data_IF_267916235911
#
_entry.id   IF_267916235911
#
_cell.length_a   1.000
_cell.length_b   1.000
_cell.length_c   1.000
_cell.angle_alpha   90.00
_cell.angle_beta   90.00
_cell.angle_gamma   90.00
#
_symmetry.space_group_name_H-M   'P 1'
#
loop_
_entity.id
_entity.type
_entity.pdbx_description
1 polymer ?
#
# COMPACT_ATOMS: atom_id res chain seq x y z
N UNK A 1 -3.39 8.09 23.47
CA UNK A 1 -4.11 8.09 21.88
C UNK A 1 -4.72 7.00 22.19
N UNK A 2 -6.15 6.99 22.20
CA UNK A 2 -6.79 5.92 22.30
C UNK A 2 -7.69 5.04 21.21
N UNK A 3 -7.83 3.44 21.23
CA UNK A 3 -8.68 2.64 20.31
C UNK A 3 -9.91 3.23 20.64
N UNK A 4 -11.29 2.78 19.94
CA UNK A 4 -12.79 2.94 20.36
C UNK A 4 -12.69 2.24 21.65
N UNK A 5 -13.14 3.08 22.25
CA UNK A 5 -13.70 2.89 24.02
C UNK A 5 -12.92 3.47 24.94
N UNK A 6 -11.37 3.85 24.60
CA UNK A 6 -10.36 4.57 25.73
C UNK A 6 -10.54 5.82 25.75
N UNK A 7 -10.79 6.70 27.19
CA UNK A 7 -10.41 7.84 27.49
C UNK A 7 -9.44 8.18 27.67
N UNK A 8 -9.96 9.83 27.56
CA UNK A 8 -8.05 10.39 28.10
C UNK A 8 -7.72 9.91 28.84
N UNK A 9 -6.39 9.86 29.84
CA UNK A 9 -6.15 9.17 31.11
C UNK A 9 -5.93 10.63 31.69
N UNK A 10 -5.25 10.33 32.70
CA UNK A 10 -5.29 11.48 34.00
C UNK A 10 -4.11 12.11 33.60
N UNK A 11 -3.10 11.66 33.11
CA UNK A 11 -1.57 11.97 32.65
C UNK A 11 -2.17 12.84 31.20
N UNK A 12 -2.12 13.31 30.94
CA UNK A 12 -1.80 14.61 29.84
C UNK A 12 -0.60 14.96 29.18
N UNK A 13 -0.14 14.99 28.42
CA UNK A 13 1.22 15.29 27.77
C UNK A 13 0.73 16.35 26.31
N UNK A 14 0.75 17.48 26.57
CA UNK A 14 0.65 18.63 25.95
C UNK A 14 -0.37 19.28 25.93
N UNK A 15 -1.14 19.98 24.97
CA UNK A 15 -2.23 20.48 24.96
C UNK A 15 -3.59 20.33 24.73
N UNK A 16 -4.34 20.02 25.53
CA UNK A 16 -5.72 19.33 25.25
C UNK A 16 -6.56 20.37 24.90
N UNK A 17 -7.18 19.75 23.94
CA UNK A 17 -8.46 20.13 23.31
C UNK A 17 -9.72 19.55 23.09
N UNK A 18 -11.00 19.50 23.87
CA UNK A 18 -12.11 18.78 23.79
C UNK A 18 -12.67 18.69 22.47
N UNK A 19 -12.20 19.51 21.74
CA UNK A 19 -13.14 19.59 20.35
C UNK A 19 -12.60 18.49 19.68
N UNK A 20 -12.00 17.61 19.84
CA UNK A 20 -11.19 16.10 19.17
C UNK A 20 -12.39 15.30 20.09
N UNK A 21 -12.35 15.58 21.33
CA UNK A 21 -12.92 14.53 22.32
C UNK A 21 -14.16 13.33 21.38
N UNK A 22 -14.45 12.29 22.38
CA UNK A 22 -15.46 11.58 21.83
C UNK A 22 -15.80 10.78 20.40
N UNK A 23 -14.39 10.93 19.52
CA UNK A 23 -14.74 10.69 18.03
C UNK A 23 -13.80 9.47 18.28
N UNK A 24 -14.00 8.27 17.68
CA UNK A 24 -13.61 7.55 17.20
C UNK A 24 -11.70 7.91 16.41
N UNK A 25 -10.99 7.51 17.07
CA UNK A 25 -9.12 7.87 16.28
C UNK A 25 -9.12 9.29 17.08
N UNK A 26 -9.10 9.97 18.29
CA UNK A 26 -9.26 11.21 18.27
C UNK A 26 -8.18 12.03 19.00
N UNK A 27 -7.59 13.39 17.98
CA UNK A 27 -6.45 13.93 18.48
C UNK A 27 -6.78 15.05 19.48
N UNK A 28 -7.17 14.82 20.74
CA UNK A 28 -7.33 15.40 22.07
C UNK A 28 -6.00 15.83 22.66
N UNK A 29 -4.48 15.66 21.89
CA UNK A 29 -3.54 16.17 22.01
C UNK A 29 -3.15 16.44 20.93
N UNK A 30 -1.68 17.03 21.08
CA UNK A 30 -0.85 17.09 19.53
C UNK A 30 -0.64 16.30 18.90
N UNK A 31 -0.32 16.30 17.54
CA UNK A 31 0.73 14.91 16.89
C UNK A 31 -0.24 14.00 16.24
N UNK A 32 -1.00 13.22 16.76
CA UNK A 32 -1.88 11.96 16.79
C UNK A 32 -2.16 12.22 14.93
N UNK A 33 -1.48 11.35 14.41
CA UNK A 33 -2.26 10.94 13.02
C UNK A 33 -1.15 11.35 12.29
N UNK A 34 -0.02 12.52 12.89
CA UNK A 34 1.09 13.45 12.22
C UNK A 34 1.92 12.82 12.04
N UNK A 35 2.76 12.47 10.91
CA UNK A 35 4.43 12.03 10.74
C UNK A 35 5.33 13.44 11.60
N UNK A 36 6.07 13.03 12.14
CA UNK A 36 7.12 14.02 12.71
C UNK A 36 8.74 13.74 12.33
N UNK A 37 9.15 14.61 11.91
CA UNK A 37 11.15 14.82 12.30
C UNK A 37 11.02 15.46 13.21
N UNK A 38 12.38 14.41 13.61
CA UNK A 38 13.35 14.99 14.51
C UNK A 38 15.18 14.88 13.92
N UNK A 39 15.08 15.95 13.99
CA UNK A 39 16.68 16.60 13.66
C UNK A 39 17.65 15.68 14.71
N UNK A 40 18.76 15.99 14.12
CA UNK A 40 19.97 14.99 14.77
C UNK A 40 20.40 16.30 16.19
N UNK A 41 20.29 17.36 16.03
CA UNK A 41 19.83 18.64 17.25
C UNK A 41 18.97 18.08 17.83
N UNK A 42 17.82 17.60 17.98
CA UNK A 42 16.55 16.97 19.12
C UNK A 42 15.84 18.16 18.45
N UNK A 43 15.52 19.14 17.38
CA UNK A 43 14.55 20.14 16.56
C UNK A 43 13.49 18.92 16.30
N UNK A 44 12.47 19.13 16.87
CA UNK A 44 10.98 18.18 16.65
C UNK A 44 9.86 19.57 15.15
N UNK A 45 9.17 18.67 14.37
CA UNK A 45 9.34 19.49 13.15
C UNK A 45 7.99 18.76 12.77
N UNK A 46 6.96 19.13 13.06
CA UNK A 46 5.37 18.52 12.22
C UNK A 46 5.67 18.40 10.79
N UNK A 47 5.87 17.11 9.91
CA UNK A 47 6.04 16.52 8.69
C UNK A 47 4.54 16.90 7.87
N UNK A 48 3.41 15.83 8.47
CA UNK A 48 2.33 15.66 7.85
C UNK A 48 1.26 15.32 8.81
N UNK A 49 -0.02 15.40 8.47
CA UNK A 49 -0.94 14.92 9.15
C UNK A 49 -2.13 14.31 7.93
N UNK A 50 -3.00 13.54 9.01
CA UNK A 50 -4.06 12.84 8.42
C UNK A 50 -3.66 11.33 7.95
N UNK A 51 -2.93 10.99 8.89
CA UNK A 51 -2.99 9.30 9.01
C UNK A 51 -4.16 9.29 10.38
N UNK A 52 -4.75 8.10 9.70
CA UNK A 52 -5.30 7.24 11.21
C UNK A 52 -4.64 6.19 12.09
N UNK A 53 -4.28 4.85 11.66
CA UNK A 53 -3.36 4.10 12.70
C UNK A 53 -2.65 3.85 11.86
N UNK A 54 -1.06 4.23 10.93
CA UNK A 54 0.05 3.61 10.65
C UNK A 54 0.74 3.42 11.58
N UNK A 55 1.44 1.89 11.03
CA UNK A 55 2.00 0.87 11.78
C UNK A 55 3.70 0.78 11.21
N UNK A 56 3.77 1.50 10.12
CA UNK A 56 5.10 1.42 9.30
C UNK A 56 5.64 2.71 9.08
N UNK A 57 6.77 2.87 8.74
CA UNK A 57 7.12 3.95 7.87
C UNK A 57 8.51 3.36 7.44
N UNK A 58 8.95 3.80 6.35
CA UNK A 58 10.22 3.50 5.47
C UNK A 58 10.47 4.28 4.28
N UNK A 59 11.56 4.21 3.46
CA UNK A 59 12.28 5.40 2.78
C UNK A 59 11.73 4.12 1.46
N UNK A 60 12.08 4.45 -0.01
CA UNK A 60 12.42 3.91 -1.24
C UNK A 60 13.82 4.19 -1.64
N UNK A 61 14.27 3.42 -2.41
CA UNK A 61 15.98 4.03 -2.58
C UNK A 61 15.93 5.37 -3.01
N UNK A 62 15.17 5.83 -3.43
CA UNK A 62 15.49 7.52 -3.87
C UNK A 62 14.87 8.07 -3.02
N UNK A 63 14.90 7.87 -2.01
CA UNK A 63 14.95 8.76 -0.88
C UNK A 63 12.93 9.45 -0.78
N UNK A 64 12.38 8.88 -0.96
CA UNK A 64 10.82 8.71 -0.57
C UNK A 64 10.30 8.24 0.13
N UNK A 65 9.51 8.82 1.40
CA UNK A 65 9.53 8.39 2.46
C UNK A 65 7.30 7.98 2.42
N UNK A 66 7.62 6.71 3.01
CA UNK A 66 6.64 5.98 2.80
C UNK A 66 5.69 5.69 4.03
N UNK A 67 4.40 5.60 4.31
CA UNK A 67 3.93 5.65 5.49
C UNK A 67 2.71 4.62 4.97
N UNK A 68 2.91 3.51 5.63
CA UNK A 68 1.28 2.30 5.65
C UNK A 68 0.66 2.87 6.61
N UNK A 69 -0.88 2.63 6.40
CA UNK A 69 -2.22 3.05 7.34
C UNK A 69 -3.08 1.77 7.15
N UNK A 70 -3.67 1.84 8.34
CA UNK A 70 -4.77 0.55 8.11
C UNK A 70 -6.33 1.40 7.81
N UNK A 71 -6.71 0.50 7.27
CA UNK A 71 -8.56 1.03 7.04
C UNK A 71 -9.14 0.97 8.77
N UNK A 72 -10.30 1.61 8.29
CA UNK A 72 -11.49 2.34 9.26
C UNK A 72 -11.66 3.71 9.05
N UNK A 73 -12.29 4.35 10.10
CA UNK A 73 -12.87 5.83 9.83
C UNK A 73 -11.94 6.44 8.91
N UNK A 74 -13.03 7.18 8.23
CA UNK A 74 -11.70 8.09 6.98
C UNK A 74 -11.11 7.28 6.43
N UNK A 75 -10.63 5.77 6.36
CA UNK A 75 -10.10 5.20 5.79
C UNK A 75 -10.86 3.64 4.99
N UNK A 76 -11.33 3.94 3.95
CA UNK A 76 -12.13 3.26 3.63
C UNK A 76 -11.42 1.20 3.29
N UNK A 77 -9.84 1.30 2.76
CA UNK A 77 -8.92 0.34 3.10
C UNK A 77 -7.30 1.10 3.40
N UNK A 78 -7.08 -0.38 4.02
CA UNK A 78 -5.46 0.16 4.06
C UNK A 78 -5.05 1.00 2.91
N UNK A 79 -3.43 1.63 3.57
CA UNK A 79 -2.93 2.44 2.11
C UNK A 79 -1.83 2.66 2.22
N UNK A 80 -0.88 2.23 1.20
CA UNK A 80 0.36 3.04 1.59
C UNK A 80 0.28 4.66 0.93
N UNK A 81 0.80 5.32 2.12
CA UNK A 81 0.79 6.51 1.34
C UNK A 81 2.25 7.24 1.18
N UNK A 82 2.73 7.85 -0.42
CA UNK A 82 4.16 8.57 -0.10
C UNK A 82 3.67 10.03 0.23
N UNK A 83 4.59 10.12 1.73
CA UNK A 83 4.33 10.92 2.62
C UNK A 83 5.34 12.65 1.87
N UNK A 84 4.75 14.02 1.62
CA UNK A 84 5.35 14.86 1.40
C UNK A 84 5.08 16.02 2.60
N UNK A 85 6.13 16.79 2.75
CA UNK A 85 5.91 18.08 4.36
C UNK A 85 4.54 18.81 3.54
N UNK A 86 3.98 18.74 4.47
CA UNK A 86 2.90 20.30 5.12
C UNK A 86 1.62 19.21 4.26
N UNK A 87 1.50 18.20 3.72
CA UNK A 87 0.38 17.49 3.28
C UNK A 87 -0.29 16.74 4.18
N UNK A 88 -1.78 16.45 3.67
CA UNK A 88 -2.64 16.09 4.82
C UNK A 88 -3.13 14.69 3.86
N UNK A 89 -3.37 13.15 4.66
CA UNK A 89 -3.96 12.45 4.46
C UNK A 89 -4.93 11.22 4.20
N UNK A 90 -5.75 12.04 4.94
CA UNK A 90 -7.57 12.05 5.16
C UNK A 90 -7.74 12.43 6.32
N UNK A 91 -7.56 11.85 7.34
CA UNK A 91 -8.23 11.22 8.70
C UNK A 91 -8.26 12.74 9.81
N UNK A 92 -9.49 13.28 9.40
CA UNK A 92 -9.85 14.65 9.85
C UNK A 92 -8.98 15.33 10.93
N UNK A 93 -9.60 14.38 12.34
CA UNK A 93 -9.00 14.89 13.79
C UNK A 93 -8.08 15.18 13.51
N UNK A 94 -6.82 14.82 13.02
CA UNK A 94 -5.37 15.54 13.20
C UNK A 94 -5.58 17.11 12.98
N UNK A 95 -6.32 17.52 11.69
CA UNK A 95 -6.35 18.92 11.23
C UNK A 95 -6.85 19.94 12.23
N UNK A 96 -7.06 19.59 14.06
CA UNK A 96 -6.94 20.24 14.95
C UNK A 96 -6.18 20.66 15.78
N UNK A 97 -4.86 20.26 14.92
CA UNK A 97 -3.48 20.62 15.31
C UNK A 97 -2.70 21.57 14.37
N UNK A 98 -3.49 21.83 13.44
CA UNK A 98 -2.84 22.17 11.74
C UNK A 98 -2.52 23.48 12.25
N UNK A 99 -1.74 24.28 12.20
CA UNK A 99 -0.71 25.44 12.24
C UNK A 99 -2.26 26.73 11.70
N UNK A 100 -2.45 27.96 13.12
CA UNK A 100 -3.80 28.55 12.52
C UNK A 100 -5.35 27.94 12.41
N UNK A 101 -5.62 26.64 12.65
CA UNK A 101 -6.56 25.86 12.98
C UNK A 101 -7.39 26.65 14.04
N UNK A 102 -8.86 27.22 13.80
CA UNK A 102 -9.49 28.22 15.04
C UNK A 102 -10.61 27.40 15.07
N UNK A 103 -11.36 27.61 13.98
CA UNK A 103 -12.69 27.40 14.09
C UNK A 103 -13.12 25.70 13.82
N UNK A 104 -14.29 25.36 14.65
CA UNK A 104 -14.92 24.21 14.75
C UNK A 104 -14.10 22.60 14.95
N UNK A 105 -15.01 21.81 15.12
CA UNK A 105 -14.47 20.69 14.60
C UNK A 105 -14.01 20.09 13.35
N UNK A 106 -12.55 19.63 13.12
CA UNK A 106 -12.11 19.41 11.77
C UNK A 106 -13.03 18.37 11.07
N UNK A 107 -13.70 16.92 11.96
CA UNK A 107 -14.52 15.54 11.27
C UNK A 107 -16.52 16.49 10.92
N UNK A 108 -16.45 17.76 11.30
CA UNK A 108 -17.80 17.87 11.23
C UNK A 108 -17.55 19.15 9.53
N UNK A 109 -16.25 19.34 9.03
CA UNK A 109 -16.75 19.97 7.96
C UNK A 109 -17.14 18.72 6.70
N UNK A 110 -17.25 19.27 5.88
CA UNK A 110 -18.32 18.42 4.35
C UNK A 110 -17.01 17.51 4.21
N UNK A 111 -17.64 16.09 3.70
CA UNK A 111 -16.70 15.38 3.03
C UNK A 111 -16.27 15.92 1.73
N UNK A 112 -16.58 16.78 0.65
CA UNK A 112 -16.22 16.91 -0.52
C UNK A 112 -14.81 17.86 -0.29
N UNK A 113 -15.19 18.57 1.11
CA UNK A 113 -13.95 19.50 1.17
C UNK A 113 -13.11 19.12 1.61
N UNK A 114 -13.07 18.22 2.78
CA UNK A 114 -12.15 17.16 3.65
C UNK A 114 -11.57 16.53 1.74
N UNK A 115 -12.11 15.56 1.05
CA UNK A 115 -11.70 14.75 0.12
C UNK A 115 -10.73 15.56 -0.99
N UNK A 116 -11.11 17.08 -1.33
CA UNK A 116 -9.72 18.06 -1.87
C UNK A 116 -8.72 18.40 -1.28
N UNK A 117 -9.16 18.44 0.15
CA UNK A 117 -7.59 18.33 0.75
C UNK A 117 -6.57 17.40 0.77
N UNK A 118 -7.12 15.94 0.88
CA UNK A 118 -5.96 15.31 1.01
C UNK A 118 -5.50 14.84 -0.53
N UNK A 119 -4.17 13.76 0.11
CA UNK A 119 -3.66 13.70 -1.03
C UNK A 119 -4.46 12.25 -1.22
N UNK A 120 -4.31 11.61 -2.52
CA UNK A 120 -3.97 10.29 -3.04
C UNK A 120 -2.93 9.30 -2.46
N UNK A 121 -3.64 8.04 -1.79
CA UNK A 121 -2.35 7.18 -1.71
C UNK A 121 -1.88 6.49 -3.00
N UNK A 122 -0.26 6.58 -2.89
CA UNK A 122 0.47 5.73 -4.10
C UNK A 122 -0.24 4.31 -4.26
N UNK A 123 -0.26 3.55 -3.07
CA UNK A 123 -1.20 1.89 -3.17
C UNK A 123 -2.61 1.87 -2.15
N UNK A 124 -3.36 1.41 -2.51
CA UNK A 124 -5.11 1.00 -1.92
C UNK A 124 -4.33 0.00 -1.51
N UNK A 125 -4.66 -1.22 -0.59
CA UNK A 125 -4.71 -2.05 0.18
C UNK A 125 -5.84 -3.01 0.05
N UNK A 126 -6.45 -3.83 -0.97
CA UNK A 126 -7.87 -4.23 -1.09
C UNK A 126 -7.98 -5.43 0.21
N UNK A 127 -8.51 -4.90 1.07
CA UNK A 127 -9.10 -5.29 2.75
C UNK A 127 -9.44 -7.46 2.02
N UNK A 128 -8.99 -7.90 2.80
CA UNK A 128 -9.06 -9.09 2.79
C UNK A 128 -8.73 -9.97 1.64
N UNK A 129 -8.20 -9.35 0.64
CA UNK A 129 -7.60 -10.33 -0.47
C UNK A 129 -5.85 -9.84 -0.74
N UNK A 130 -5.44 -8.69 -0.13
CA UNK A 130 -4.23 -8.33 0.02
C UNK A 130 -3.56 -7.69 1.10
N UNK A 131 -3.96 -7.23 1.82
CA UNK A 131 -3.78 -6.83 3.06
C UNK A 131 -4.74 -6.05 4.18
N UNK A 132 -4.38 -6.15 5.60
CA UNK A 132 -5.65 -5.99 6.62
C UNK A 132 -5.16 -4.74 7.38
N UNK A 133 -3.62 -5.43 7.72
CA UNK A 133 -3.29 -3.87 8.62
C UNK A 133 -1.42 -3.94 8.15
N UNK A 134 -1.16 -3.65 6.92
CA UNK A 134 0.38 -3.47 6.29
C UNK A 134 1.03 -3.00 7.43
N UNK A 135 1.89 -3.20 7.53
CA UNK A 135 3.62 -2.90 8.31
C UNK A 135 4.01 -2.00 7.63
N UNK A 136 6.11 -2.36 8.06
CA UNK A 136 6.77 -1.58 7.28
C UNK A 136 7.00 -1.74 6.04
N UNK A 137 7.10 -0.54 5.07
CA UNK A 137 7.67 -0.38 4.14
C UNK A 137 9.17 -0.94 4.44
N UNK A 138 10.17 -1.83 3.36
CA UNK A 138 10.87 -2.07 3.37
C UNK A 138 11.68 -2.08 1.73
N UNK A 139 12.25 -1.32 1.43
CA UNK A 139 13.02 -1.63 0.16
C UNK A 139 14.30 -2.35 -0.19
N UNK A 140 13.67 -3.14 -1.36
CA UNK A 140 14.93 -4.30 -1.55
C UNK A 140 16.47 -3.43 -2.26
N UNK A 141 17.17 -3.47 -1.03
CA UNK A 141 18.22 -2.96 -1.79
C UNK A 141 19.19 -3.57 -1.78
N UNK A 142 19.24 -4.76 -2.06
CA UNK A 142 20.15 -5.94 -2.04
C UNK A 142 20.99 -6.06 -3.35
N UNK A 143 20.44 -5.11 -4.09
CA UNK A 143 21.11 -5.15 -5.66
C UNK A 143 21.07 -6.93 -6.55
N UNK A 144 19.77 -7.47 -6.11
CA UNK A 144 19.87 -8.75 -6.83
C UNK A 144 20.17 -9.82 -6.00
N UNK A 145 20.48 -9.87 -4.28
CA UNK A 145 21.45 -10.72 -3.71
C UNK A 145 20.47 -11.22 -3.37
N UNK A 146 19.08 -10.53 -3.51
CA UNK A 146 17.73 -11.64 -2.85
C UNK A 146 16.33 -11.62 -3.87
N UNK A 147 16.74 -12.01 -4.99
CA UNK A 147 16.13 -12.27 -6.18
C UNK A 147 15.65 -11.43 -7.21
N UNK A 148 15.28 -11.38 -8.12
CA UNK A 148 15.39 -10.43 -9.24
C UNK A 148 14.22 -9.24 -9.04
N UNK A 149 13.32 -8.70 -7.65
CA UNK A 149 12.65 -7.76 -7.31
C UNK A 149 13.85 -6.45 -6.53
N UNK A 150 14.88 -6.37 -6.79
CA UNK A 150 15.67 -5.01 -6.65
C UNK A 150 15.23 -3.58 -6.79
N UNK A 151 15.07 -2.93 -5.97
CA UNK A 151 14.39 -1.50 -5.64
C UNK A 151 12.88 -1.67 -5.82
N UNK A 152 12.20 -2.75 -5.57
CA UNK A 152 10.59 -2.99 -4.82
C UNK A 152 10.38 -2.69 -3.92
N UNK A 153 9.98 -2.73 -3.20
CA UNK A 153 9.22 -2.74 -1.60
C UNK A 153 8.78 -3.93 -1.14
N UNK A 154 9.14 -4.33 0.30
CA UNK A 154 8.21 -5.10 1.06
C UNK A 154 7.77 -4.69 1.65
N UNK A 155 6.13 -5.51 2.09
CA UNK A 155 5.86 -4.57 3.25
C UNK A 155 4.81 -5.94 4.21
N UNK A 156 5.31 -6.19 5.56
CA UNK A 156 4.52 -7.24 6.57
C UNK A 156 2.92 -7.26 6.58
N UNK A 157 2.11 -8.16 6.61
CA UNK A 157 0.85 -8.00 6.86
C UNK A 157 1.10 -8.77 8.37
N UNK A 158 -0.07 -8.22 9.25
CA UNK A 158 -0.16 -8.13 10.53
C UNK A 158 -0.60 -9.80 10.34
N UNK A 159 -2.07 -9.26 10.23
CA UNK A 159 -3.59 -10.48 10.02
C UNK A 159 -3.24 -12.04 9.25
N UNK A 160 -2.51 -12.15 8.18
CA UNK A 160 -2.02 -12.94 7.69
C UNK A 160 -0.74 -13.63 7.68
N UNK A 161 -0.43 -14.72 7.24
CA UNK A 161 1.35 -15.63 7.24
C UNK A 161 1.60 -14.74 5.75
N UNK A 162 1.76 -13.60 5.55
CA UNK A 162 2.31 -12.94 4.30
C UNK A 162 2.90 -11.79 4.52
N UNK A 163 3.77 -11.45 3.04
CA UNK A 163 4.72 -10.41 2.66
C UNK A 163 3.91 -9.83 1.60
N UNK A 164 3.88 -8.43 1.11
CA UNK A 164 3.39 -8.02 0.28
C UNK A 164 4.54 -6.97 -0.56
N UNK A 165 4.57 -7.89 -2.06
CA UNK A 165 5.62 -6.64 -2.56
C UNK A 165 4.79 -5.60 -3.48
N UNK A 166 5.67 -4.44 -3.35
CA UNK A 166 4.74 -3.07 -3.83
C UNK A 166 6.27 -2.42 -5.05
N UNK A 167 5.31 -2.42 -6.07
CA UNK A 167 5.97 -2.28 -7.69
C UNK A 167 5.24 -0.60 -7.52
N UNK A 168 6.25 0.49 -7.44
CA UNK A 168 5.95 1.83 -7.86
C UNK A 168 6.26 2.58 -9.16
N UNK A 169 5.73 3.59 -9.19
CA UNK A 169 6.16 4.02 -10.83
C UNK A 169 5.83 5.86 -10.50
N UNK A 170 6.22 6.93 -10.86
CA UNK A 170 5.93 8.11 -11.11
C UNK A 170 4.44 8.45 -12.12
N UNK A 171 3.47 8.90 -12.30
CA UNK A 171 2.39 8.95 -13.40
C UNK A 171 2.16 10.77 -13.02
N UNK A 172 2.26 11.56 -13.45
CA UNK A 172 1.41 13.12 -13.61
C UNK A 172 2.15 13.67 -12.21
N UNK A 173 3.29 13.49 -11.98
CA UNK A 173 4.51 14.00 -10.79
C UNK A 173 3.76 13.22 -9.19
N UNK A 174 3.22 12.32 -9.30
CA UNK A 174 2.65 11.83 -8.05
C UNK A 174 3.47 10.12 -8.32
N UNK A 175 3.77 9.59 -7.31
CA UNK A 175 3.86 8.05 -6.92
C UNK A 175 2.63 7.13 -7.06
N UNK A 176 2.24 5.99 -7.62
CA UNK A 176 1.72 5.17 -7.60
C UNK A 176 1.98 4.00 -8.13
N UNK A 177 1.44 2.87 -7.91
CA UNK A 177 1.60 1.43 -8.27
C UNK A 177 0.59 0.35 -7.89
N UNK A 178 1.25 -0.65 -7.86
CA UNK A 178 0.73 -1.90 -7.99
C UNK A 178 0.90 -2.60 -6.18
N UNK A 179 0.33 -3.42 -5.35
CA UNK A 179 0.76 -4.55 -4.69
C UNK A 179 0.16 -5.70 -4.90
N UNK A 180 1.09 -6.89 -5.00
CA UNK A 180 0.90 -8.33 -5.15
C UNK A 180 1.46 -8.75 -3.54
N UNK A 181 1.04 -10.19 -3.50
CA UNK A 181 1.56 -11.23 -2.34
C UNK A 181 3.20 -11.38 -3.12
N UNK A 182 3.98 -11.54 -1.93
CA UNK A 182 5.08 -11.58 -2.41
C UNK A 182 5.61 -13.08 -1.45
N UNK A 183 5.49 -13.65 -0.70
CA UNK A 183 5.59 -14.71 0.14
C UNK A 183 3.79 -14.83 1.35
N UNK A 184 3.48 -15.96 0.71
CA UNK A 184 2.08 -15.95 1.36
C UNK A 184 2.10 -17.32 1.77
N UNK A 185 2.26 -17.91 3.32
CA UNK A 185 1.72 -18.90 3.68
C UNK A 185 3.79 -19.45 3.55
N UNK A 186 3.62 -20.61 3.29
CA UNK A 186 5.26 -21.49 3.10
C UNK A 186 5.88 -21.18 4.56
N UNK A 187 5.02 -21.54 5.48
CA UNK A 187 5.93 -21.46 7.01
C UNK A 187 5.83 -20.04 7.56
N UNK A 188 5.86 -19.09 6.62
CA UNK A 188 5.43 -17.72 7.28
C UNK A 188 4.16 -18.04 8.50
N UNK A 189 4.77 -17.13 9.61
CA UNK A 189 3.86 -16.92 11.05
C UNK A 189 3.32 -15.72 10.45
N UNK A 190 2.09 -15.10 11.19
CA UNK A 190 1.42 -13.68 11.24
C UNK A 190 2.02 -12.91 11.92
N UNK A 191 2.02 -11.83 12.50
CA UNK A 191 2.34 -10.77 13.05
C UNK A 191 3.43 -10.37 12.42
N UNK A 192 3.67 -10.33 11.11
CA UNK A 192 4.93 -9.39 10.01
C UNK A 192 4.83 -8.13 10.75
N UNK A 193 5.68 -7.39 11.27
CA UNK A 193 5.40 -6.12 11.91
C UNK A 193 7.13 -5.16 11.37
N UNK A 194 8.20 -5.82 11.19
CA UNK A 194 9.38 -5.34 11.04
C UNK A 194 10.18 -6.28 9.75
N UNK A 195 10.53 -5.74 8.91
CA UNK A 195 11.66 -5.81 8.11
C UNK A 195 12.93 -5.63 7.66
N UNK A 196 14.02 -6.62 7.72
CA UNK A 196 15.61 -6.33 7.40
C UNK A 196 16.22 -7.13 6.64
N UNK A 197 16.97 -6.53 5.86
CA UNK A 197 17.54 -7.77 5.34
C UNK A 197 19.12 -7.64 5.95
N UNK A 198 19.79 -8.53 6.16
CA UNK A 198 20.94 -9.10 6.42
C UNK A 198 21.87 -8.09 5.55
N UNK A 199 23.65 -7.54 6.13
CA UNK A 199 24.12 -6.70 5.84
C UNK A 199 24.63 -7.34 4.00
N UNK A 200 24.80 -8.50 4.25
CA UNK A 200 25.01 -9.45 2.80
C UNK A 200 24.32 -9.75 1.32
N UNK A 201 22.83 -9.00 1.63
CA UNK A 201 21.10 -9.11 1.18
C UNK A 201 20.73 -10.49 1.03
N UNK A 202 21.00 -11.45 1.58
CA UNK A 202 20.88 -12.88 1.52
C UNK A 202 19.70 -12.71 1.82
N UNK A 203 19.65 -12.28 3.27
CA UNK A 203 18.48 -12.79 4.03
C UNK A 203 17.43 -11.76 4.33
N UNK A 204 16.17 -12.41 4.32
CA UNK A 204 15.46 -10.89 5.11
C UNK A 204 14.93 -11.84 6.67
N UNK A 205 15.24 -10.41 6.92
CA UNK A 205 14.33 -11.19 8.81
C UNK A 205 13.33 -10.56 8.50
N UNK A 206 12.03 -11.15 9.40
CA UNK A 206 11.01 -11.26 9.91
C UNK A 206 10.81 -10.92 11.37
N UNK A 207 10.43 -9.86 11.96
CA UNK A 207 9.84 -9.41 13.53
C UNK A 207 8.51 -9.92 13.35
N UNK A 208 7.68 -10.69 14.33
CA UNK A 208 6.45 -10.52 14.49
C UNK A 208 6.07 -10.04 16.12
N UNK A 209 4.62 -9.66 15.73
CA UNK A 209 3.97 -9.00 16.86
C UNK A 209 2.82 -9.68 17.31
N UNK A 210 2.23 -9.53 18.59
CA UNK A 210 1.18 -10.01 19.12
C UNK A 210 0.80 -8.81 20.21
N UNK A 211 0.44 -7.62 20.27
CA UNK A 211 0.52 -6.94 21.21
C UNK A 211 -1.04 -6.17 21.07
N UNK A 212 -2.16 -6.84 21.71
CA UNK A 212 -3.59 -6.28 21.87
C UNK A 212 -4.20 -7.00 20.43
N UNK A 213 -3.45 -7.51 19.69
CA UNK A 213 -3.81 -7.79 18.18
C UNK A 213 -3.48 -9.15 17.57
N UNK A 214 -4.40 -10.20 16.42
CA UNK A 214 -4.11 -11.13 16.06
C UNK A 214 -2.42 -11.21 15.35
N UNK A 215 -1.66 -11.71 15.97
CA UNK A 215 -0.37 -12.25 15.68
C UNK A 215 0.24 -13.05 16.17
N UNK A 216 1.88 -13.36 15.78
CA UNK A 216 3.13 -14.45 16.46
C UNK A 216 4.08 -13.09 17.14
N UNK A 217 4.74 -14.18 17.87
CA UNK A 217 5.79 -13.39 18.49
C UNK A 217 7.12 -14.50 17.97
N UNK A 218 8.64 -13.53 17.84
CA UNK A 218 9.75 -13.86 17.70
C UNK A 218 9.96 -13.36 16.46
N UNK A 219 11.02 -13.67 15.84
CA UNK A 219 11.79 -13.64 14.40
C UNK A 219 11.72 -15.22 13.80
N UNK A 220 11.30 -14.94 12.68
CA UNK A 220 11.67 -15.89 11.37
C UNK A 220 12.75 -14.61 10.69
N UNK A 221 13.17 -16.14 9.37
CA UNK A 221 14.03 -15.68 8.17
C UNK A 221 13.87 -16.33 6.98
N UNK A 222 14.06 -15.64 5.86
CA UNK A 222 13.32 -15.71 4.57
C UNK A 222 14.74 -15.83 3.62
N UNK A 223 15.36 -16.91 3.10
CA UNK A 223 16.60 -17.45 2.18
C UNK A 223 16.20 -17.55 0.76
N UNK A 224 16.77 -16.27 0.31
CA UNK A 224 16.30 -16.68 -1.54
C UNK A 224 17.68 -17.96 -1.18
N UNK A 225 16.90 -18.74 -2.50
CA UNK A 225 17.28 -20.36 -3.18
C UNK A 225 18.19 -20.22 -4.26
N UNK A 226 18.24 -18.81 -4.44
CA UNK A 226 18.96 -18.35 -5.98
C UNK A 226 18.43 -18.67 -6.97
N UNK A 227 17.13 -19.59 -7.80
CA UNK A 227 16.31 -19.44 -8.22
C UNK A 227 15.37 -18.86 -8.47
N UNK A 228 15.16 -17.90 -9.88
CA UNK A 228 14.17 -17.15 -10.47
C UNK A 228 12.90 -17.28 -10.41
N UNK A 229 11.86 -17.30 -9.67
CA UNK A 229 10.62 -17.37 -9.58
C UNK A 229 9.77 -17.30 -10.49
N UNK A 230 8.46 -17.78 -11.07
CA UNK A 230 7.50 -17.41 -12.20
C UNK A 230 7.10 -16.50 -11.49
N UNK A 231 7.29 -15.03 -11.78
CA UNK A 231 6.28 -14.42 -10.97
C UNK A 231 6.13 -12.40 -11.91
N UNK A 232 5.63 -11.59 -11.37
CA UNK A 232 5.43 -10.22 -12.41
C UNK A 232 6.45 -9.48 -12.14
N UNK A 233 7.47 -8.69 -12.44
CA UNK A 233 8.90 -8.12 -12.15
C UNK A 233 7.91 -6.74 -12.22
N UNK A 234 7.75 -6.27 -12.79
CA UNK A 234 6.63 -4.91 -13.05
C UNK A 234 5.36 -4.41 -13.89
N UNK A 235 5.00 -3.79 -13.85
CA UNK A 235 3.61 -3.56 -14.11
C UNK A 235 3.60 -2.12 -14.32
N UNK A 236 3.69 -1.18 -15.24
CA UNK A 236 3.62 0.25 -15.73
C UNK A 236 2.46 0.85 -16.33
N UNK A 237 1.94 2.07 -16.31
CA UNK A 237 0.56 1.96 -16.95
C UNK A 237 1.31 3.22 -17.94
N UNK A 238 0.31 2.51 -19.20
CA UNK A 238 -0.21 3.59 -20.19
C UNK A 238 -0.73 4.09 -20.56
N UNK A 239 -1.19 5.13 -21.78
CA UNK A 239 -1.98 6.02 -22.05
C UNK A 239 -3.52 5.38 -21.88
N UNK A 240 -2.92 3.71 -22.40
CA UNK A 240 -4.04 2.94 -23.04
C UNK A 240 -4.23 1.53 -22.49
N UNK A 241 -3.75 1.75 -21.21
CA UNK A 241 -3.69 0.40 -20.51
C UNK A 241 -2.46 0.16 -19.64
N UNK A 242 -1.63 -1.01 -19.98
CA UNK A 242 -0.57 -1.36 -19.03
C UNK A 242 0.54 -2.46 -20.02
N UNK A 243 1.62 -2.10 -19.31
CA UNK A 243 2.56 -3.25 -19.92
C UNK A 243 3.29 -4.01 -18.84
N UNK A 244 3.22 -5.06 -18.10
CA UNK A 244 3.40 -6.41 -17.81
C UNK A 244 5.13 -6.73 -17.92
N UNK A 245 5.70 -6.99 -16.96
CA UNK A 245 7.01 -7.77 -17.48
C UNK A 245 6.67 -8.83 -16.32
N UNK A 246 7.46 -10.37 -16.73
CA UNK A 246 7.73 -10.95 -16.47
C UNK A 246 9.10 -11.56 -16.08
N UNK A 247 9.21 -12.30 -14.89
CA UNK A 247 10.94 -12.79 -14.37
C UNK A 247 11.08 -13.71 -15.61
N UNK A 248 9.92 -14.65 -15.87
CA UNK A 248 10.47 -15.86 -17.26
C UNK A 248 9.40 -15.28 -18.38
N UNK A 249 9.72 -16.43 -19.35
CA UNK A 249 8.52 -16.38 -20.41
C UNK A 249 7.50 -16.95 -20.44
N UNK A 250 6.80 -16.20 -20.88
CA UNK A 250 4.84 -17.02 -20.36
C UNK A 250 4.45 -17.69 -22.00
N UNK A 251 4.02 -18.44 -21.77
CA UNK A 251 3.18 -19.48 -22.55
C UNK A 251 2.32 -18.93 -23.45
N UNK A 252 2.92 -18.54 -24.69
CA UNK A 252 2.00 -17.13 -25.89
C UNK A 252 0.83 -17.20 -25.96
N UNK A 253 0.33 -18.59 -26.32
CA UNK A 253 -1.19 -18.64 -26.17
C UNK A 253 -1.94 -18.64 -24.93
N UNK A 254 -1.54 -18.34 -23.78
CA UNK A 254 -1.96 -18.36 -22.59
C UNK A 254 -2.45 -16.56 -22.19
N UNK A 255 -1.08 -15.78 -22.54
CA UNK A 255 -1.26 -14.47 -22.41
C UNK A 255 -0.97 -13.92 -23.81
N UNK A 256 -1.76 -14.08 -25.14
CA UNK A 256 -2.90 -13.64 -25.79
C UNK A 256 -3.70 -13.70 -26.02
N UNK A 257 -4.26 -14.57 -25.16
CA UNK A 257 -6.04 -14.87 -24.58
C UNK A 257 -6.62 -13.38 -23.99
N UNK A 258 -7.76 -12.92 -24.52
CA UNK A 258 -7.96 -11.58 -23.42
C UNK A 258 -8.59 -12.73 -22.79
N UNK A 259 -9.81 -14.07 -22.95
CA UNK A 259 -10.17 -14.17 -22.09
C UNK A 259 -9.47 -15.06 -20.62
N UNK A 260 -8.60 -14.87 -20.50
CA UNK A 260 -7.27 -15.20 -19.27
C UNK A 260 -7.09 -13.99 -18.99
N UNK A 261 -7.70 -12.58 -18.97
CA UNK A 261 -7.49 -11.68 -18.06
C UNK A 261 -8.92 -10.82 -17.98
N UNK A 262 -9.57 -11.09 -16.85
CA UNK A 262 -10.20 -10.43 -16.31
C UNK A 262 -10.27 -9.22 -15.20
N UNK A 263 -9.90 -8.23 -15.95
CA UNK A 263 -9.65 -7.01 -14.65
C UNK A 263 -10.90 -6.39 -14.15
N UNK A 264 -10.80 -6.28 -12.79
CA UNK A 264 -11.83 -5.94 -11.71
C UNK A 264 -11.23 -4.72 -11.06
N UNK A 265 -12.30 -3.10 -11.94
CA UNK A 265 -11.86 -2.00 -11.27
C UNK A 265 -13.32 -1.34 -10.06
N UNK A 266 -13.08 -1.02 -9.39
CA UNK A 266 -13.37 -0.34 -8.04
C UNK A 266 -12.67 0.64 -7.85
N UNK A 267 -13.76 1.36 -6.41
CA UNK A 267 -13.29 2.39 -5.99
C UNK A 267 -13.46 2.21 -4.47
N UNK A 268 -13.28 2.88 -3.33
CA UNK A 268 -13.45 2.90 -1.95
C UNK A 268 -13.90 4.40 -1.99
N UNK A 269 -15.01 4.31 -0.86
CA UNK A 269 -15.73 5.59 -0.25
C UNK A 269 -14.58 6.62 0.47
N UNK A 270 -14.47 7.80 0.62
CA UNK A 270 -14.01 8.52 1.23
C UNK A 270 -15.07 9.43 2.13
N UNK A 271 -15.38 8.76 3.79
CA UNK A 271 -16.53 8.96 4.47
C UNK A 271 -15.86 8.97 6.02
N UNK A 272 -16.14 9.16 6.59
CA UNK A 272 -16.46 9.57 8.25
C UNK A 272 -16.07 7.79 8.92
N UNK A 273 -17.16 6.67 7.97
CA UNK A 273 -18.01 5.83 8.48
C UNK A 273 -16.48 4.72 8.64
N UNK A 274 -16.24 3.73 9.37
CA UNK A 274 -15.15 2.68 9.58
C UNK A 274 -15.24 1.71 8.10
N UNK A 275 -14.24 1.76 7.37
CA UNK A 275 -14.29 1.09 6.52
C UNK A 275 -14.85 1.72 5.06
N UNK A 276 -14.47 0.85 4.17
CA UNK A 276 -15.60 1.31 2.79
C UNK A 276 -15.69 -0.20 2.14
N UNK A 277 -16.47 -0.89 1.53
CA UNK A 277 -17.04 -2.02 0.77
C UNK A 277 -16.16 -1.50 -0.42
N UNK A 278 -15.80 -2.22 -1.92
CA UNK A 278 -15.23 -1.96 -2.85
C UNK A 278 -16.80 -1.50 -3.71
N UNK A 279 -16.88 -0.35 -4.32
CA UNK A 279 -17.98 0.56 -4.80
C UNK A 279 -16.98 0.80 -6.00
N UNK A 280 -18.48 0.77 -7.65
CA UNK A 280 -18.59 0.73 -8.67
C UNK A 280 -17.64 -0.40 -9.02
N UNK A 281 -18.28 -1.74 -9.34
CA UNK A 281 -17.26 -2.51 -9.68
C UNK A 281 -18.00 -2.88 -11.17
N UNK A 282 -16.55 -2.99 -11.77
CA UNK A 282 -16.62 -3.26 -13.02
C UNK A 282 -15.78 -4.37 -13.37
N UNK A 283 -15.88 -4.76 -14.48
CA UNK A 283 -15.00 -5.85 -15.29
C UNK A 283 -14.99 -5.53 -16.53
N UNK A 284 -13.56 -5.44 -16.92
CA UNK A 284 -12.61 -5.11 -17.86
C UNK A 284 -12.24 -6.42 -19.06
N UNK A 285 -12.37 -6.63 -19.67
CA UNK A 285 -11.17 -7.51 -20.85
C UNK A 285 -10.40 -6.36 -21.59
N UNK A 286 -8.87 -6.90 -22.08
CA UNK A 286 -7.73 -5.99 -22.80
C UNK A 286 -8.91 -5.93 -23.69
N UNK A 287 -9.29 -4.60 -24.94
CA UNK A 287 -9.39 -5.22 -26.33
C UNK A 287 -8.02 -5.09 -26.97
N UNK A 288 -7.16 -5.32 -26.70
CA UNK A 288 -5.84 -5.75 -27.41
C UNK A 288 -4.75 -6.21 -26.64
N UNK A 289 -4.07 -7.30 -27.08
CA UNK A 289 -2.52 -7.74 -26.42
C UNK A 289 -1.46 -7.50 -27.55
N UNK A 290 -0.70 -7.13 -26.81
CA UNK A 290 0.67 -7.72 -27.39
C UNK A 290 1.56 -8.22 -26.82
N UNK A 291 2.55 -9.50 -27.30
CA UNK A 291 3.61 -9.80 -26.59
C UNK A 291 4.79 -9.51 -27.16
N UNK A 292 5.82 -9.20 -26.29
CA UNK A 292 7.36 -9.07 -26.77
C UNK A 292 7.78 -10.43 -27.24
N UNK A 293 9.19 -10.37 -28.19
CA UNK A 293 9.52 -11.57 -28.74
C UNK A 293 10.29 -12.62 -27.78
N UNK A 294 10.52 -11.85 -26.82
CA UNK A 294 11.01 -13.12 -25.60
C UNK A 294 10.17 -13.74 -24.86
N UNK A 295 8.60 -13.60 -24.85
CA UNK A 295 7.18 -13.81 -24.39
C UNK A 295 7.70 -13.22 -22.69
N UNK A 296 8.27 -12.93 -22.36
CA UNK A 296 8.60 -11.82 -21.10
C UNK A 296 7.84 -10.48 -20.49
N UNK A 297 7.22 -9.99 -21.83
CA UNK A 297 6.37 -8.49 -21.50
C UNK A 297 4.81 -8.22 -22.54
N UNK A 298 4.09 -7.96 -21.64
CA UNK A 298 2.73 -8.03 -22.37
C UNK A 298 2.39 -6.92 -22.23
N UNK A 299 1.76 -6.16 -23.60
CA UNK A 299 0.79 -5.11 -23.15
C UNK A 299 -0.28 -4.40 -23.41
N UNK A 300 -1.21 -4.65 -22.39
CA UNK A 300 -2.49 -4.54 -22.29
C UNK A 300 -3.36 -3.30 -22.94
N UNK A 301 -3.80 -3.74 -23.39
CA UNK A 301 -4.55 -1.72 -24.22
C UNK A 301 -6.38 -2.23 -23.79
N UNK A 302 -6.96 -1.08 -23.15
CA UNK A 302 -8.38 -0.88 -23.04
C UNK A 302 -8.73 0.04 -23.73
N UNK A 303 -10.06 -0.29 -24.14
CA UNK A 303 -10.86 0.94 -24.77
C UNK A 303 -11.09 2.70 -24.27
N UNK A 304 -11.11 2.06 -22.62
CA UNK A 304 -11.07 3.46 -21.74
C UNK A 304 -10.72 2.68 -20.52
N UNK A 305 -9.52 4.14 -20.21
CA UNK A 305 -8.88 3.90 -18.79
C UNK A 305 -9.38 5.06 -18.13
N UNK A 306 -9.83 4.73 -16.73
CA UNK A 306 -10.43 5.79 -15.56
C UNK A 306 -9.83 6.00 -14.54
N UNK A 307 -9.24 6.98 -14.09
CA UNK A 307 -7.99 7.56 -13.09
C UNK A 307 -9.30 7.03 -11.75
N UNK A 308 -8.74 7.25 -10.92
CA UNK A 308 -8.97 6.96 -9.15
C UNK A 308 -9.34 5.76 -8.90
N UNK A 309 -8.77 4.79 -10.10
CA UNK A 309 -9.66 3.35 -9.94
C UNK A 309 -8.40 2.45 -9.15
N UNK A 310 -8.98 1.21 -8.77
CA UNK A 310 -7.97 0.09 -8.97
C UNK A 310 -8.32 -0.75 -9.20
N UNK A 311 -7.58 -1.37 -10.00
CA UNK A 311 -7.06 -2.12 -11.46
C UNK A 311 -6.69 -3.46 -10.51
N UNK A 312 -7.35 -4.23 -10.57
CA UNK A 312 -7.34 -5.75 -9.97
C UNK A 312 -6.88 -6.46 -10.95
N UNK A 313 -5.87 -7.44 -11.30
CA UNK A 313 -6.01 -8.46 -12.23
C UNK A 313 -5.74 -9.92 -11.32
N UNK A 314 -6.39 -10.58 -12.12
CA UNK A 314 -6.14 -12.13 -11.75
C UNK A 314 -5.63 -12.80 -12.88
N UNK A 315 -4.30 -12.93 -12.51
CA UNK A 315 -3.34 -14.39 -13.68
C UNK A 315 -3.25 -15.58 -13.34
N UNK A 316 -3.90 -16.34 -12.68
CA UNK A 316 -3.79 -17.48 -12.38
C UNK A 316 -4.24 -18.28 -13.01
N UNK A 317 -4.44 -18.02 -14.70
CA UNK A 317 -4.67 -19.03 -15.88
C UNK A 317 -3.49 -18.95 -16.80
N UNK A 318 -2.63 -17.82 -16.65
CA UNK A 318 -1.70 -17.86 -17.37
C UNK A 318 -0.78 -18.84 -16.93
N UNK A 319 0.22 -19.37 -17.50
CA UNK A 319 1.26 -20.17 -17.90
C UNK A 319 2.26 -19.97 -18.29
N UNK A 320 3.64 -20.26 -17.88
CA UNK A 320 5.07 -20.20 -18.11
C UNK A 320 4.96 -21.09 -19.42
N UNK A 321 5.90 -20.01 -20.42
CA UNK A 321 6.59 -21.22 -21.50
C UNK A 321 6.79 -22.67 -21.06
N UNK A 322 7.43 -22.71 -19.85
CA UNK A 322 7.36 -24.42 -19.48
C UNK A 322 5.93 -25.11 -18.91
N UNK A 323 4.84 -24.49 -18.97
CA UNK A 323 3.59 -24.96 -18.28
C UNK A 323 3.19 -24.71 -16.87
N UNK A 324 4.25 -24.15 -16.00
CA UNK A 324 4.17 -23.24 -14.86
C UNK A 324 2.97 -22.37 -14.62
N UNK A 325 2.50 -22.47 -12.94
CA UNK A 325 1.79 -21.45 -12.68
C UNK A 325 2.73 -20.00 -12.38
N UNK A 326 2.23 -18.72 -12.74
CA UNK A 326 2.63 -18.18 -11.69
C UNK A 326 2.92 -18.01 -9.97
N UNK A 327 3.70 -18.15 -9.18
CA UNK A 327 4.00 -18.07 -7.76
C UNK A 327 2.64 -17.57 -7.09
N UNK A 328 2.55 -15.82 -7.70
CA UNK A 328 1.29 -14.65 -7.33
C UNK A 328 0.88 -14.33 -8.33
N UNK A 329 -0.60 -14.55 -8.37
CA UNK A 329 -1.39 -13.93 -9.51
C UNK A 329 -2.20 -12.89 -9.30
N UNK A 330 -2.58 -12.38 -8.38
CA UNK A 330 -3.54 -11.84 -8.15
C UNK A 330 -2.32 -10.09 -7.76
N UNK A 331 -2.87 -8.79 -8.59
CA UNK A 331 -2.18 -8.19 -8.34
C UNK A 331 -3.11 -6.81 -8.58
N UNK A 332 -3.14 -5.94 -7.95
CA UNK A 332 -4.26 -4.43 -7.61
C UNK A 332 -3.09 -3.24 -7.56
N UNK A 333 -3.40 -2.55 -8.93
CA UNK A 333 -2.92 -1.24 -9.23
C UNK A 333 -3.64 -0.04 -9.10
N UNK A 334 -3.46 0.51 -7.74
CA UNK A 334 -4.61 2.12 -7.93
C UNK A 334 -3.37 2.95 -8.97
N UNK A 335 -4.62 3.46 -10.25
CA UNK A 335 -4.37 4.44 -10.60
C UNK A 335 -5.19 5.50 -10.58
N UNK A 336 -4.75 6.50 -9.68
CA UNK A 336 -4.95 7.57 -9.27
C UNK A 336 -4.86 9.16 -10.35
N UNK A 337 -3.83 9.17 -10.91
CA UNK A 337 -3.40 9.65 -12.29
C UNK A 337 -3.15 8.74 -13.54
N UNK A 338 -3.40 8.85 -14.58
CA UNK A 338 -3.26 8.44 -16.12
C UNK A 338 -2.28 9.35 -16.89
N UNK A 339 -1.52 8.43 -17.81
CA UNK A 339 -0.53 9.35 -18.66
C UNK A 339 -1.88 9.79 -19.69
N UNK A 340 -1.25 10.53 -20.11
CA UNK A 340 -1.49 11.85 -20.72
C UNK A 340 -0.60 11.38 -22.53
#
# INVERSE_FOLDING_TARGET
>A
TASSGADVRFEKRGKFDKRSYLQRMYASVPYRGWVCQVTKEGKFIPWASGLRTPNGLGFDLDGNLFVSDNQGDWAGTSKLHHIEKGKFYGHAASLIWKDGWKEGRPVDLPVPSLDKMRETAAILFPHGSMSNSPSQPLADSTGGKFGPFAGQMLIGEMNKPRIMRIITEKVGGKIQGACLPFYDGNGLATGNNRLAFDPDGKTLWVAHSAHGWAGSRGIQKIKWKGETPPDLLSINLTPKGFVMTFTVPMDTESVSNPDHFSTKLYTYKYHQGYGSPQGNKEIRKPAKISVSEDARTINLEYDEMTPRRVYEFNLSTLLTAKGGKLVNSLVAYHAHNLRK
#
